data_IF_906521806825
#
_entry.id   IF_906521806825
#
_cell.length_a   1.000
_cell.length_b   1.000
_cell.length_c   1.000
_cell.angle_alpha   90.00
_cell.angle_beta   90.00
_cell.angle_gamma   90.00
#
_symmetry.space_group_name_H-M   'P 1'
#
loop_
_entity.id
_entity.type
_entity.pdbx_description
1 polymer ?
#
# COMPACT_ATOMS: atom_id res chain seq x y z
N UNK A 1 -1.12 -1.99 40.44
CA UNK A 1 -1.10 -0.92 38.53
C UNK A 1 -1.50 -1.76 37.62
N UNK A 2 -3.01 -1.98 37.25
CA UNK A 2 -3.66 -2.28 36.54
C UNK A 2 -2.74 -1.95 35.05
N UNK A 3 -2.08 -2.64 34.50
CA UNK A 3 -1.67 -2.71 32.77
C UNK A 3 -3.31 -3.07 32.07
N UNK A 4 -3.55 -2.00 31.64
CA UNK A 4 -4.54 -1.90 30.54
C UNK A 4 -3.89 -2.88 29.71
N UNK A 5 -4.92 -4.19 29.24
CA UNK A 5 -5.09 -4.94 27.89
C UNK A 5 -4.21 -3.50 26.84
N UNK A 6 -3.23 -3.84 26.30
CA UNK A 6 -2.11 -2.97 25.21
C UNK A 6 -3.06 -3.57 23.66
N UNK A 7 -4.11 -2.72 23.57
CA UNK A 7 -4.42 -3.03 22.29
C UNK A 7 -3.60 -2.91 20.81
N UNK A 8 -3.55 -4.24 20.46
CA UNK A 8 -2.75 -4.92 19.38
C UNK A 8 -2.66 -4.06 18.56
N UNK A 9 -3.59 -3.32 18.47
CA UNK A 9 -4.24 -2.03 17.09
C UNK A 9 -3.21 -0.80 17.13
N UNK A 10 -2.91 -0.15 16.28
CA UNK A 10 -1.62 0.69 16.22
C UNK A 10 -2.61 1.59 16.85
N UNK A 11 -1.59 2.97 17.73
CA UNK A 11 -1.82 4.38 17.64
C UNK A 11 -2.57 4.90 16.76
N UNK A 12 -1.95 4.89 15.52
CA UNK A 12 -2.31 5.60 14.31
C UNK A 12 -3.72 4.60 13.59
N UNK A 13 -4.87 5.30 14.00
CA UNK A 13 -6.19 4.16 13.85
C UNK A 13 -6.30 3.75 11.74
N UNK A 14 -5.48 4.86 10.95
CA UNK A 14 -5.13 4.61 9.92
C UNK A 14 -4.73 3.39 9.42
N UNK A 15 -3.88 2.93 10.38
CA UNK A 15 -2.74 1.55 10.40
C UNK A 15 -3.39 0.79 10.24
N UNK A 16 -2.63 -0.27 9.56
CA UNK A 16 -3.16 -2.22 9.96
C UNK A 16 -2.19 -2.92 10.48
N UNK A 17 -1.32 -2.44 10.91
CA UNK A 17 -0.15 -3.35 11.48
C UNK A 17 -0.49 -3.25 13.48
N UNK A 18 -0.25 -4.37 13.66
CA UNK A 18 0.04 -4.56 15.09
C UNK A 18 0.96 -4.62 15.69
N UNK A 19 0.85 -4.09 16.94
CA UNK A 19 2.08 -4.03 17.85
C UNK A 19 2.63 -2.90 17.58
N UNK A 20 3.74 -2.94 18.25
CA UNK A 20 5.05 -1.78 18.07
C UNK A 20 6.00 -1.82 16.86
N UNK A 21 6.17 -0.74 16.02
CA UNK A 21 6.17 -0.72 14.50
C UNK A 21 6.52 0.76 14.47
N UNK A 22 7.94 1.07 13.54
CA UNK A 22 8.10 2.42 13.39
C UNK A 22 7.67 2.42 11.78
N UNK A 23 7.33 1.96 10.92
CA UNK A 23 6.33 1.88 9.44
C UNK A 23 5.24 1.48 9.66
N UNK A 24 4.78 2.59 9.10
CA UNK A 24 2.95 2.61 9.35
C UNK A 24 2.29 2.20 8.04
N UNK A 25 1.49 1.23 8.03
CA UNK A 25 0.75 0.48 6.39
C UNK A 25 -0.36 0.57 6.82
N UNK A 26 -1.04 1.57 5.40
CA UNK A 26 -2.38 1.29 5.09
C UNK A 26 -2.77 0.48 3.75
N UNK A 27 -3.29 -0.76 4.34
CA UNK A 27 -3.51 -1.58 3.06
C UNK A 27 -4.84 -0.66 2.38
N UNK A 28 -4.72 -0.21 0.66
CA UNK A 28 -6.13 0.53 0.00
C UNK A 28 -6.86 -0.69 -0.97
N UNK A 29 -5.70 -1.40 -1.27
CA UNK A 29 -6.31 -2.32 -2.88
C UNK A 29 -5.52 -3.43 -3.03
N UNK A 30 -5.69 -4.49 -3.93
CA UNK A 30 -5.24 -5.44 -4.82
C UNK A 30 -5.59 -5.67 -6.01
N UNK A 31 -4.51 -5.92 -6.65
CA UNK A 31 -5.39 -6.90 -8.10
C UNK A 31 -4.17 -7.63 -8.70
N UNK A 32 -4.86 -8.93 -8.72
CA UNK A 32 -4.83 -9.91 -9.41
C UNK A 32 -4.75 -9.69 -11.26
N UNK A 33 -3.34 -9.80 -11.49
CA UNK A 33 -2.89 -9.54 -12.80
C UNK A 33 -2.15 -10.71 -13.55
N UNK A 34 -1.78 -10.67 -14.59
CA UNK A 34 -1.08 -11.54 -15.34
C UNK A 34 -1.50 -13.20 -15.11
N UNK A 35 -2.66 -13.55 -16.14
CA UNK A 35 -2.97 -15.14 -15.82
C UNK A 35 -3.45 -15.84 -14.55
N UNK A 36 -3.80 -14.63 -13.62
CA UNK A 36 -4.00 -15.32 -11.90
C UNK A 36 -2.68 -15.50 -11.19
N UNK A 37 -1.87 -14.82 -11.98
CA UNK A 37 -0.08 -15.07 -11.01
C UNK A 37 0.72 -14.22 -10.38
N UNK A 38 0.00 -13.27 -10.45
CA UNK A 38 0.45 -11.75 -9.71
C UNK A 38 -0.06 -10.79 -9.27
N UNK A 39 -0.21 -10.20 -8.25
CA UNK A 39 -0.29 -9.43 -7.27
C UNK A 39 0.23 -8.36 -7.50
N UNK A 40 -0.47 -7.27 -7.63
CA UNK A 40 -0.09 -5.89 -7.35
C UNK A 40 -1.00 -5.34 -6.37
N UNK A 41 -0.61 -4.90 -5.07
CA UNK A 41 -0.53 -4.38 -3.97
C UNK A 41 -0.57 -2.63 -3.60
N UNK A 42 -1.20 -2.27 -3.40
CA UNK A 42 -1.01 -0.33 -3.08
C UNK A 42 -1.46 -0.39 -1.72
N UNK A 43 -0.54 0.43 -1.02
CA UNK A 43 -0.57 0.75 0.36
C UNK A 43 -0.40 1.95 0.53
N UNK A 44 -0.45 2.96 1.33
CA UNK A 44 -0.25 4.50 1.99
C UNK A 44 0.77 4.28 2.94
N UNK A 45 1.77 4.22 3.46
CA UNK A 45 3.35 4.19 4.10
C UNK A 45 3.85 5.56 4.62
N UNK A 46 3.63 5.31 6.17
CA UNK A 46 4.23 6.35 6.58
C UNK A 46 5.68 5.34 7.66
N UNK A 47 6.51 6.15 7.67
CA UNK A 47 8.11 5.63 8.44
C UNK A 47 8.62 6.71 8.89
N UNK A 48 8.51 6.99 10.34
CA UNK A 48 9.76 7.54 11.09
C UNK A 48 9.64 9.09 11.13
N UNK A 49 8.52 9.59 11.08
CA UNK A 49 8.42 11.08 10.94
C UNK A 49 8.56 11.41 9.24
N UNK A 50 8.82 10.90 8.89
CA UNK A 50 8.75 10.92 6.84
C UNK A 50 7.46 11.69 6.77
N UNK A 51 7.00 12.14 5.32
CA UNK A 51 5.85 12.38 4.95
C UNK A 51 5.08 10.85 4.77
N UNK A 52 3.77 10.77 4.27
CA UNK A 52 3.23 9.51 3.91
C UNK A 52 3.83 9.66 2.18
N UNK A 53 3.45 8.36 1.89
CA UNK A 53 4.01 7.89 0.60
C UNK A 53 3.16 6.78 0.08
N UNK A 54 2.77 6.45 -1.12
CA UNK A 54 2.33 5.23 -1.94
C UNK A 54 3.33 4.42 -2.76
N UNK A 55 2.80 2.94 -1.68
CA UNK A 55 3.43 2.31 -2.19
C UNK A 55 2.94 0.75 -3.07
N UNK A 56 3.45 1.00 -4.22
CA UNK A 56 3.19 -0.35 -5.31
C UNK A 56 3.57 -1.35 -5.20
N UNK A 57 3.59 -2.77 -4.39
CA UNK A 57 3.92 -3.54 -4.67
C UNK A 57 3.96 -4.95 -5.26
N UNK A 58 4.44 -5.48 -6.74
CA UNK A 58 4.05 -6.21 -7.14
C UNK A 58 5.52 -7.81 -7.15
N UNK A 59 4.27 -8.39 -6.53
CA UNK A 59 4.69 -10.13 -5.71
C UNK A 59 4.15 -10.98 -6.68
N UNK A 60 4.89 -11.42 -6.93
CA UNK A 60 4.90 -13.02 -8.15
C UNK A 60 5.16 -14.28 -7.37
N UNK A 61 4.76 -15.36 -7.69
CA UNK A 61 4.92 -16.96 -7.12
C UNK A 61 6.60 -17.17 -7.33
N UNK A 62 7.56 -16.73 -8.02
CA UNK A 62 8.90 -16.91 -8.28
C UNK A 62 10.05 -16.29 -8.21
N UNK A 63 9.61 -15.11 -8.07
CA UNK A 63 10.39 -14.01 -7.69
C UNK A 63 10.18 -13.09 -6.72
N UNK A 64 11.42 -12.36 -6.07
CA UNK A 64 11.24 -11.37 -5.03
C UNK A 64 10.36 -10.39 -5.64
N UNK A 65 9.57 -9.82 -4.54
CA UNK A 65 8.37 -8.38 -4.88
C UNK A 65 9.29 -7.38 -5.31
N UNK A 66 8.66 -6.67 -6.31
CA UNK A 66 9.14 -5.71 -6.85
C UNK A 66 8.47 -4.12 -5.77
N UNK A 67 9.33 -3.57 -5.49
CA UNK A 67 8.23 -2.30 -4.94
C UNK A 67 8.74 -1.02 -5.11
N UNK A 68 7.40 -0.25 -5.44
CA UNK A 68 8.09 1.41 -6.02
C UNK A 68 7.57 2.38 -4.93
N UNK A 69 8.35 3.25 -4.60
CA UNK A 69 7.57 4.02 -3.55
C UNK A 69 7.59 5.49 -4.54
N UNK A 70 6.24 6.04 -4.47
CA UNK A 70 5.57 7.05 -5.23
C UNK A 70 5.38 8.10 -4.05
N UNK A 71 5.41 9.79 -4.48
CA UNK A 71 5.19 10.74 -3.36
C UNK A 71 3.94 11.12 -4.20
N UNK A 72 3.07 11.65 -2.87
CA UNK A 72 1.57 11.84 -3.34
C UNK A 72 1.24 11.99 -4.76
N UNK A 73 1.99 13.15 -5.24
CA UNK A 73 1.79 14.12 -6.59
C UNK A 73 2.00 13.05 -7.67
N UNK A 74 2.67 12.10 -7.48
CA UNK A 74 3.14 10.88 -8.20
C UNK A 74 2.27 9.75 -8.58
N UNK A 75 1.91 9.32 -7.42
CA UNK A 75 0.68 8.62 -6.52
C UNK A 75 -0.44 9.28 -7.95
N UNK A 76 -0.99 10.32 -7.87
CA UNK A 76 -2.05 11.29 -8.46
C UNK A 76 -2.12 11.09 -9.52
N UNK A 77 -1.07 11.62 -10.43
CA UNK A 77 -0.67 11.40 -11.63
C UNK A 77 -0.54 10.26 -12.37
N UNK A 78 0.11 8.84 -12.01
CA UNK A 78 -0.15 7.52 -12.42
C UNK A 78 -1.54 7.21 -11.87
N UNK A 79 -1.98 7.42 -11.38
CA UNK A 79 -3.67 6.98 -10.64
C UNK A 79 -4.50 7.62 -11.94
N UNK A 80 -4.63 8.57 -12.02
CA UNK A 80 -4.89 9.35 -13.35
C UNK A 80 -4.81 8.95 -14.85
N UNK A 81 -3.54 8.79 -15.04
CA UNK A 81 -2.89 8.32 -16.43
C UNK A 81 -3.67 6.88 -17.03
N UNK A 82 -3.65 6.03 -15.66
CA UNK A 82 -4.44 4.65 -15.48
C UNK A 82 -6.01 4.76 -15.66
N UNK A 83 -6.78 5.71 -15.04
CA UNK A 83 -7.78 5.18 -15.33
C UNK A 83 -8.27 5.84 -16.62
N UNK A 84 -7.54 6.77 -17.19
CA UNK A 84 -7.80 7.16 -18.48
C UNK A 84 -7.48 6.45 -19.78
N UNK A 85 -6.47 5.60 -18.99
CA UNK A 85 -5.97 4.23 -20.29
C UNK A 85 -6.84 3.24 -20.34
N UNK A 86 -7.83 3.05 -19.04
CA UNK A 86 -8.67 2.26 -18.79
C UNK A 86 -10.21 2.45 -19.93
N UNK A 87 -10.54 3.78 -19.27
CA UNK A 87 -11.41 4.68 -20.30
C UNK A 87 -11.09 4.30 -22.04
N UNK A 88 -9.96 4.09 -22.30
CA UNK A 88 -9.97 3.60 -23.86
C UNK A 88 -9.99 2.97 -24.01
N UNK A 89 -9.74 1.49 -23.37
CA UNK A 89 -9.46 0.16 -23.60
C UNK A 89 -11.10 -0.40 -23.46
N UNK A 90 -12.30 0.48 -22.96
CA UNK A 90 -13.69 0.24 -22.82
C UNK A 90 -14.49 0.69 -24.81
N UNK A 91 -13.29 1.61 -25.14
CA UNK A 91 -14.14 1.78 -26.89
C UNK A 91 -13.68 0.55 -27.76
#
# INVERSE_FOLDING_TARGET
MTAAPASDECALKWCNEAGEHTEHRQYLSSLVTWRQTWLVGVNVVQAGGEPLHVELTATTRFSPPATVTLRPDEAEAVGQALLEAAARCLR
#
